data_IF_962153643894
#
_entry.id   IF_962153643894
#
_cell.length_a   1.000
_cell.length_b   1.000
_cell.length_c   1.000
_cell.angle_alpha   90.00
_cell.angle_beta   90.00
_cell.angle_gamma   90.00
#
_symmetry.space_group_name_H-M   'P 1'
#
loop_
_entity.id
_entity.type
_entity.pdbx_description
1 polymer ?
#
# COMPACT_ATOMS: atom_id res chain seq x y z
N UNK A 1 -27.39 3.48 1.98
CA UNK A 1 -27.15 4.26 0.41
C UNK A 1 -25.89 4.72 0.91
N UNK A 2 -25.25 4.32 -0.11
CA UNK A 2 -23.52 4.04 -0.36
C UNK A 2 -22.86 5.40 -0.44
N UNK A 3 -21.92 6.27 -0.31
CA UNK A 3 -21.64 7.77 0.13
C UNK A 3 -20.40 7.53 -0.97
N UNK A 4 -20.23 6.96 -2.64
CA UNK A 4 -18.83 6.96 -2.79
C UNK A 4 -18.08 8.42 -3.72
N UNK A 5 -16.81 8.67 -3.41
CA UNK A 5 -16.85 10.07 -4.10
C UNK A 5 -17.06 9.52 -5.68
N UNK A 6 -18.41 10.67 -5.83
CA UNK A 6 -18.68 10.63 -7.56
C UNK A 6 -17.49 11.97 -7.88
N UNK A 7 -17.56 11.90 -9.17
CA UNK A 7 -17.11 13.19 -9.92
C UNK A 7 -17.52 14.29 -9.90
N UNK A 8 -18.68 14.51 -9.44
CA UNK A 8 -19.25 15.54 -8.75
C UNK A 8 -19.00 16.45 -8.09
N UNK A 9 -18.88 15.41 -6.49
CA UNK A 9 -18.67 15.66 -5.47
C UNK A 9 -16.76 16.34 -5.30
N UNK A 10 -16.26 15.60 -6.36
CA UNK A 10 -15.29 16.21 -6.27
C UNK A 10 -14.65 17.58 -7.08
N UNK A 11 -15.23 17.76 -7.82
CA UNK A 11 -15.96 19.46 -8.40
C UNK A 11 -16.40 20.17 -7.30
N UNK A 12 -17.53 19.67 -6.70
CA UNK A 12 -18.41 20.72 -5.46
C UNK A 12 -16.82 21.47 -4.59
N UNK A 13 -16.19 20.80 -4.06
CA UNK A 13 -15.31 20.70 -3.12
C UNK A 13 -14.41 22.07 -3.64
N UNK A 14 -14.54 22.26 -5.09
CA UNK A 14 -13.29 23.13 -5.64
C UNK A 14 -12.77 22.57 -5.91
N UNK A 15 -12.02 22.59 -7.06
CA UNK A 15 -10.64 21.28 -7.65
C UNK A 15 -9.52 21.61 -7.27
N UNK A 16 -9.21 22.96 -6.40
CA UNK A 16 -7.84 23.00 -5.97
C UNK A 16 -7.43 22.27 -3.93
N UNK A 17 -8.72 22.09 -3.37
CA UNK A 17 -8.51 21.18 -2.50
C UNK A 17 -8.29 19.79 -2.10
N UNK A 18 -8.52 19.46 -2.92
CA UNK A 18 -8.42 18.01 -3.55
C UNK A 18 -7.11 17.56 -4.50
N UNK A 19 -6.87 18.48 -5.66
CA UNK A 19 -5.94 18.69 -6.01
C UNK A 19 -4.57 18.95 -5.27
N UNK A 20 -4.31 19.34 -3.66
CA UNK A 20 -3.94 19.62 -2.73
C UNK A 20 -3.69 18.31 -2.03
N UNK A 21 -4.15 17.45 -1.73
CA UNK A 21 -4.38 16.12 -1.15
C UNK A 21 -3.72 15.05 -2.51
N UNK A 22 -4.22 15.52 -3.46
CA UNK A 22 -3.79 14.62 -4.60
C UNK A 22 -2.39 14.74 -5.71
N UNK A 23 -2.05 16.10 -5.29
CA UNK A 23 -1.27 16.59 -6.22
C UNK A 23 -0.02 16.82 -4.74
N UNK A 24 0.88 15.77 -5.05
CA UNK A 24 2.25 16.21 -4.42
C UNK A 24 3.01 16.97 -5.28
N UNK A 25 3.47 18.11 -4.79
CA UNK A 25 3.92 19.29 -5.43
C UNK A 25 4.55 19.01 -6.67
N UNK A 26 4.81 18.11 -7.00
CA UNK A 26 5.83 18.16 -8.20
C UNK A 26 5.29 17.42 -9.41
N UNK A 27 4.00 16.85 -8.93
CA UNK A 27 3.08 16.16 -10.25
C UNK A 27 3.33 15.01 -10.84
N UNK A 28 4.33 14.25 -9.83
CA UNK A 28 5.20 12.95 -9.98
C UNK A 28 4.45 12.27 -8.62
N UNK A 29 3.44 11.77 -8.74
CA UNK A 29 2.85 10.05 -8.19
C UNK A 29 3.82 8.94 -8.85
N UNK A 30 4.86 9.18 -8.36
CA UNK A 30 5.79 7.88 -8.57
C UNK A 30 5.99 6.79 -7.56
N UNK A 31 4.94 6.47 -7.07
CA UNK A 31 5.02 5.28 -5.87
C UNK A 31 5.30 4.09 -6.65
N UNK A 32 5.34 4.54 -8.29
CA UNK A 32 5.35 2.90 -8.68
C UNK A 32 6.64 2.67 -9.67
N UNK A 33 7.57 3.76 -9.78
CA UNK A 33 8.48 3.26 -10.69
C UNK A 33 9.37 1.93 -10.90
N UNK A 34 9.31 1.35 -9.53
CA UNK A 34 10.34 -0.02 -9.83
C UNK A 34 9.49 -1.41 -9.29
N UNK A 35 8.36 -1.33 -10.12
CA UNK A 35 7.45 -2.41 -9.46
C UNK A 35 7.37 -2.94 -11.17
N UNK A 36 7.86 -3.92 -11.03
CA UNK A 36 7.41 -4.94 -12.60
C UNK A 36 6.67 -6.01 -12.07
N UNK A 37 6.00 -6.60 -13.32
CA UNK A 37 4.58 -7.19 -13.63
C UNK A 37 3.83 -6.98 -14.73
N UNK A 38 3.08 -7.73 -14.64
CA UNK A 38 2.16 -7.74 -16.10
C UNK A 38 0.71 -6.68 -15.78
N UNK A 39 0.13 -7.01 -14.40
CA UNK A 39 -1.19 -6.48 -14.32
C UNK A 39 -1.00 -5.93 -13.08
N UNK A 40 -1.70 -4.22 -12.85
CA UNK A 40 -1.72 -3.25 -12.37
C UNK A 40 -3.32 -3.29 -11.63
N UNK A 41 -3.91 -2.59 -10.76
CA UNK A 41 -4.98 -2.17 -10.50
C UNK A 41 -5.03 -0.94 -9.85
N UNK A 42 -6.36 -0.11 -10.19
CA UNK A 42 -6.48 0.76 -8.92
C UNK A 42 -7.77 0.34 -8.47
N UNK A 43 -8.01 0.73 -7.15
CA UNK A 43 -9.37 0.33 -6.98
C UNK A 43 -9.59 1.65 -6.19
N UNK A 44 -10.46 2.35 -6.86
CA UNK A 44 -11.09 3.94 -6.82
C UNK A 44 -10.59 4.85 -7.02
N UNK A 45 -11.00 5.87 -7.00
CA UNK A 45 -11.12 7.22 -7.72
C UNK A 45 -10.44 7.21 -9.08
N UNK A 46 -11.37 6.45 -10.02
CA UNK A 46 -10.94 6.26 -11.46
C UNK A 46 -10.48 7.87 -12.25
N UNK A 47 -11.00 8.81 -11.78
CA UNK A 47 -10.49 10.18 -12.53
C UNK A 47 -8.80 10.47 -12.46
N UNK A 48 -8.24 9.76 -11.07
CA UNK A 48 -6.94 10.08 -11.25
C UNK A 48 -6.45 9.27 -11.84
N UNK A 49 -5.05 9.31 -12.13
CA UNK A 49 -4.69 8.27 -12.71
C UNK A 49 -3.56 7.52 -11.90
N UNK A 50 -3.64 7.23 -10.87
CA UNK A 50 -2.32 6.99 -10.01
C UNK A 50 -1.49 5.92 -10.79
N UNK A 51 -2.19 4.98 -11.59
CA UNK A 51 -0.92 3.73 -12.22
C UNK A 51 -0.50 4.78 -13.15
N UNK A 52 -0.45 5.64 -14.13
CA UNK A 52 -0.02 6.33 -15.15
C UNK A 52 1.76 6.38 -15.02
N UNK A 53 2.60 6.42 -13.79
CA UNK A 53 4.04 6.12 -13.72
C UNK A 53 4.57 4.94 -13.87
N UNK A 54 3.38 4.19 -13.73
CA UNK A 54 3.99 2.40 -13.49
C UNK A 54 4.48 2.22 -15.05
N UNK A 55 5.90 1.26 -15.13
CA UNK A 55 6.00 0.57 -15.99
C UNK A 55 5.51 -0.38 -16.67
N UNK A 56 4.12 -1.28 -15.68
CA UNK A 56 3.20 -2.33 -15.41
C UNK A 56 2.41 -1.97 -16.76
N UNK A 57 2.28 -2.94 -18.30
CA UNK A 57 2.02 -2.68 -18.85
C UNK A 57 0.36 -2.89 -19.00
N UNK A 58 -0.31 -3.76 -18.21
CA UNK A 58 -1.85 -3.59 -18.21
C UNK A 58 -2.20 -3.07 -16.92
N UNK A 59 -2.78 -1.85 -17.21
CA UNK A 59 -3.54 -1.04 -16.08
C UNK A 59 -5.01 -1.29 -16.12
N UNK A 60 -5.84 -1.22 -14.70
CA UNK A 60 -7.24 -1.12 -14.71
C UNK A 60 -7.35 -0.29 -13.65
N UNK A 61 -8.49 0.14 -14.17
CA UNK A 61 -8.85 1.06 -13.08
C UNK A 61 -10.93 0.70 -12.69
N UNK A 62 -10.74 -0.14 -11.26
CA UNK A 62 -12.21 -0.54 -10.60
C UNK A 62 -13.09 0.30 -9.75
N UNK A 63 -13.95 0.75 -10.08
CA UNK A 63 -15.08 1.47 -9.37
C UNK A 63 -16.13 0.92 -9.73
N UNK A 64 -17.60 1.58 -8.69
CA UNK A 64 -18.59 1.47 -9.07
C UNK A 64 -19.31 2.07 -9.95
N UNK A 65 -18.47 3.19 -10.39
CA UNK A 65 -19.75 4.04 -11.27
C UNK A 65 -18.29 4.63 -12.20
N UNK A 66 -18.78 5.21 -13.74
CA UNK A 66 -18.05 5.51 -14.39
C UNK A 66 -17.05 6.65 -14.15
N UNK A 67 -15.82 7.16 -14.39
CA UNK A 67 -15.24 7.36 -15.28
C UNK A 67 -14.32 4.99 -15.06
N UNK A 68 -14.71 4.52 -14.73
CA UNK A 68 -13.52 3.28 -14.23
C UNK A 68 -13.95 2.47 -15.37
N UNK A 69 -12.94 1.77 -16.14
CA UNK A 69 -12.65 0.51 -16.90
C UNK A 69 -13.39 -0.45 -16.52
N UNK A 70 -13.41 -0.83 -15.69
CA UNK A 70 -13.78 -2.23 -14.96
C UNK A 70 -15.22 -2.11 -13.85
N UNK A 71 -16.56 -1.28 -13.83
CA UNK A 71 -17.41 -1.74 -12.80
C UNK A 71 -17.27 -2.64 -12.22
N UNK A 72 -17.43 -2.68 -11.07
CA UNK A 72 -16.88 -3.76 -10.44
C UNK A 72 -17.32 -3.43 -8.56
N UNK A 73 -17.73 -4.24 -7.79
CA UNK A 73 -17.60 -3.77 -6.29
C UNK A 73 -16.65 -4.40 -5.80
N UNK A 74 -16.01 -3.33 -5.28
CA UNK A 74 -14.57 -3.43 -4.39
C UNK A 74 -14.46 -4.51 -3.49
N UNK A 75 -15.54 -5.21 -3.35
CA UNK A 75 -15.67 -6.13 -1.96
C UNK A 75 -15.70 -7.52 -2.57
N UNK A 76 -15.74 -7.72 -3.83
CA UNK A 76 -16.24 -8.95 -4.81
C UNK A 76 -15.16 -8.60 -6.34
N UNK A 77 -14.04 -8.68 -6.28
CA UNK A 77 -12.95 -8.30 -7.38
C UNK A 77 -12.99 -9.24 -8.84
N UNK A 78 -13.55 -8.50 -9.81
CA UNK A 78 -14.03 -10.08 -10.73
C UNK A 78 -12.75 -10.66 -11.50
N UNK A 79 -11.73 -10.96 -10.94
CA UNK A 79 -10.62 -11.31 -11.05
C UNK A 79 -10.12 -12.97 -10.28
N UNK A 80 -9.22 -13.46 -11.22
CA UNK A 80 -8.38 -14.82 -10.43
C UNK A 80 -7.76 -14.36 -8.92
N UNK A 81 -7.52 -15.52 -8.31
CA UNK A 81 -6.88 -15.49 -7.20
C UNK A 81 -5.31 -15.32 -8.38
N UNK A 82 -4.70 -14.76 -7.17
CA UNK A 82 -2.75 -14.30 -7.63
C UNK A 82 -3.00 -13.52 -9.13
N UNK A 83 -4.09 -12.71 -9.46
CA UNK A 83 -4.21 -12.10 -10.92
C UNK A 83 -3.05 -10.73 -10.91
N UNK A 84 -2.89 -10.38 -9.58
CA UNK A 84 -2.61 -8.93 -9.97
C UNK A 84 -0.75 -8.58 -9.23
N UNK A 85 -0.27 -8.27 -10.13
CA UNK A 85 1.32 -7.76 -9.16
C UNK A 85 1.47 -6.91 -8.42
N UNK A 86 0.42 -5.71 -9.21
CA UNK A 86 -0.17 -4.48 -7.97
C UNK A 86 -1.45 -3.75 -7.91
N UNK A 87 -1.54 -3.76 -6.88
CA UNK A 87 -2.86 -3.22 -6.55
C UNK A 87 -2.90 -1.48 -5.71
N UNK A 88 -3.15 -1.03 -5.96
CA UNK A 88 -3.18 1.10 -5.54
C UNK A 88 -4.82 0.43 -5.03
N UNK A 89 -4.89 1.72 -3.82
CA UNK A 89 -6.02 1.78 -3.14
C UNK A 89 -5.76 2.87 -2.60
N UNK A 90 -6.21 3.86 -3.96
CA UNK A 90 -6.34 5.73 -3.04
C UNK A 90 -7.73 6.04 -2.48
N UNK A 91 -7.29 6.09 -1.09
CA UNK A 91 -8.30 6.36 0.04
C UNK A 91 -10.04 5.84 -0.19
N UNK A 92 -9.74 4.27 -0.64
CA UNK A 92 -10.65 3.40 -0.77
C UNK A 92 -11.09 3.22 0.65
N UNK A 93 -10.04 2.74 0.90
CA UNK A 93 -10.53 2.08 2.52
C UNK A 93 -11.51 3.50 3.37
N UNK A 94 -11.35 4.30 2.80
CA UNK A 94 -11.97 5.37 3.97
C UNK A 94 -13.54 5.65 3.70
N UNK A 95 -13.65 5.04 2.58
CA UNK A 95 -14.73 5.64 2.08
C UNK A 95 -16.16 4.16 2.40
N UNK A 96 -15.25 2.91 2.48
CA UNK A 96 -15.91 1.63 2.64
C UNK A 96 -16.59 1.13 3.68
N UNK A 97 -17.71 0.20 4.03
CA UNK A 97 -17.87 0.02 4.96
C UNK A 97 -17.57 -1.53 5.58
N UNK A 98 -16.89 -1.71 4.86
CA UNK A 98 -16.13 -2.95 5.36
C UNK A 98 -14.29 -3.24 4.53
N UNK A 99 -13.89 -2.44 5.77
CA UNK A 99 -12.39 -2.24 4.82
C UNK A 99 -11.50 -3.74 5.21
N UNK A 100 -12.05 -4.37 6.24
CA UNK A 100 -11.56 -5.87 6.33
C UNK A 100 -11.83 -6.92 5.11
N UNK A 101 -13.19 -7.00 4.63
CA UNK A 101 -13.45 -7.73 3.63
C UNK A 101 -13.03 -7.02 1.93
N UNK A 102 -12.47 -5.67 2.06
CA UNK A 102 -11.99 -4.91 0.95
C UNK A 102 -10.20 -5.48 0.94
N UNK A 103 -9.82 -5.53 2.09
CA UNK A 103 -8.68 -5.80 2.32
C UNK A 103 -8.04 -7.78 2.35
N UNK A 104 -9.42 -8.57 2.38
CA UNK A 104 -9.48 -9.37 2.01
C UNK A 104 -9.10 -9.93 0.67
N UNK A 105 -9.96 -9.28 0.17
CA UNK A 105 -10.37 -10.01 -1.69
C UNK A 105 -9.41 -9.18 -2.31
N UNK A 106 -8.69 -8.02 -1.62
CA UNK A 106 -6.76 -7.67 -2.22
C UNK A 106 -5.94 -8.83 -2.04
N UNK A 107 -6.36 -9.24 -0.70
CA UNK A 107 -5.05 -10.15 -0.41
C UNK A 107 -5.30 -11.34 -1.63
N UNK A 108 -6.74 -11.62 -1.85
CA UNK A 108 -7.00 -12.86 -2.71
C UNK A 108 -6.64 -12.75 -4.00
N UNK A 109 -6.40 -11.77 -4.57
CA UNK A 109 -6.44 -11.34 -6.25
C UNK A 109 -4.78 -11.21 -6.01
N UNK A 110 -4.08 -10.45 -5.14
CA UNK A 110 -2.75 -10.41 -5.40
C UNK A 110 -1.38 -11.49 -5.31
N UNK A 111 -0.76 -11.90 -6.25
CA UNK A 111 -0.20 -12.84 -6.27
C UNK A 111 0.97 -12.70 -4.95
N UNK A 112 1.36 -13.69 -4.98
CA UNK A 112 2.66 -13.56 -3.86
C UNK A 112 3.83 -13.20 -3.99
N UNK A 113 4.73 -12.20 -3.26
CA UNK A 113 5.94 -11.17 -3.67
C UNK A 113 4.62 -9.94 -4.45
N UNK A 114 3.53 -9.83 -4.91
CA UNK A 114 3.02 -8.80 -5.66
C UNK A 114 2.70 -7.43 -4.29
N UNK A 115 3.07 -6.54 -4.70
CA UNK A 115 2.74 -4.76 -3.98
C UNK A 115 1.64 -4.55 -3.68
N UNK A 116 1.14 -4.28 -2.61
CA UNK A 116 -0.21 -3.22 -2.48
C UNK A 116 0.35 -2.07 -2.26
N UNK A 117 -0.21 -0.81 -2.60
CA UNK A 117 0.12 0.56 -2.11
C UNK A 117 -1.35 0.73 -1.75
N UNK A 118 -1.66 1.53 -0.54
CA UNK A 118 -2.66 2.28 0.17
C UNK A 118 -2.28 3.90 0.46
N UNK A 119 -3.07 4.74 0.15
CA UNK A 119 -3.35 5.99 0.39
C UNK A 119 -4.28 5.94 1.32
N UNK A 120 -4.30 6.95 2.11
CA UNK A 120 -5.00 7.05 3.12
C UNK A 120 -4.45 8.57 4.07
N UNK A 121 -5.91 8.85 4.54
CA UNK A 121 -5.76 10.20 5.37
C UNK A 121 -5.84 9.79 6.93
N UNK A 122 -4.51 10.61 7.67
CA UNK A 122 -4.01 10.25 8.48
C UNK A 122 -5.02 11.31 9.96
N UNK A 123 -5.30 10.74 10.73
CA UNK A 123 -6.54 10.75 12.07
C UNK A 123 -5.79 11.82 12.81
N UNK A 124 -4.50 11.53 13.25
CA UNK A 124 -2.96 12.48 13.87
C UNK A 124 -2.53 14.02 13.53
N UNK A 125 -3.54 14.13 12.31
CA UNK A 125 -3.32 14.98 11.56
C UNK A 125 -4.10 16.64 11.92
N UNK A 126 -3.52 17.80 10.99
CA UNK A 126 -4.61 18.54 10.79
C UNK A 126 -5.85 18.71 10.30
N UNK A 127 -5.62 17.65 9.25
CA UNK A 127 -6.98 16.46 8.65
C UNK A 127 -7.90 16.20 9.46
N UNK A 128 -7.21 15.82 10.61
CA UNK A 128 -7.87 14.53 11.81
C UNK A 128 -8.80 15.34 12.40
N UNK A 129 -8.23 16.49 12.85
CA UNK A 129 -8.42 17.42 13.90
C UNK A 129 -9.45 18.47 13.23
N UNK A 130 -8.97 18.93 12.03
CA UNK A 130 -10.56 19.53 11.08
C UNK A 130 -11.63 18.50 11.33
N UNK A 131 -11.30 17.48 11.16
CA UNK A 131 -12.56 16.56 10.64
C UNK A 131 -13.50 16.21 12.31
N UNK A 132 -12.79 16.14 13.27
CA UNK A 132 -13.30 16.33 14.79
C UNK A 132 -13.89 17.38 15.35
N UNK A 133 -13.96 18.00 15.51
CA UNK A 133 -13.80 19.57 15.16
C UNK A 133 -14.83 20.21 14.34
N UNK A 134 -14.97 19.87 13.03
CA UNK A 134 -16.07 19.97 11.79
C UNK A 134 -17.05 19.44 11.99
N UNK A 135 -18.05 20.42 11.76
CA UNK A 135 -19.34 20.09 11.17
C UNK A 135 -19.76 19.66 9.98
N UNK A 136 -18.70 19.50 9.15
CA UNK A 136 -18.66 19.69 7.53
C UNK A 136 -19.27 18.04 7.33
N UNK A 137 -20.36 17.80 6.15
CA UNK A 137 -20.82 16.55 5.73
C UNK A 137 -20.17 16.54 4.75
N UNK A 138 -19.84 17.09 4.10
CA UNK A 138 -18.99 17.03 2.80
C UNK A 138 -17.41 16.08 2.84
N UNK A 139 -17.28 15.51 1.39
CA UNK A 139 -16.24 14.95 1.17
C UNK A 139 -14.46 15.80 1.60
N UNK A 140 -13.62 15.54 1.92
CA UNK A 140 -13.37 14.14 2.43
C UNK A 140 -13.38 13.93 3.72
N UNK A 141 -14.46 14.47 4.72
CA UNK A 141 -14.85 14.84 5.96
C UNK A 141 -15.54 13.66 6.43
N UNK A 142 -16.64 13.05 5.65
CA UNK A 142 -17.06 12.02 5.94
C UNK A 142 -16.35 10.69 5.92
N UNK A 143 -15.30 10.26 5.59
CA UNK A 143 -14.39 8.92 5.42
C UNK A 143 -14.30 8.89 6.83
N UNK A 144 -13.94 7.72 7.01
CA UNK A 144 -13.35 7.03 7.99
C UNK A 144 -12.11 6.55 8.15
N UNK A 145 -11.13 7.99 8.87
CA UNK A 145 -9.91 7.95 8.80
C UNK A 145 -9.25 6.97 9.72
N UNK A 146 -8.41 6.22 8.91
CA UNK A 146 -7.56 4.44 9.78
C UNK A 146 -6.51 4.87 9.94
N UNK A 147 -6.16 4.94 11.04
CA UNK A 147 -4.69 5.07 11.93
C UNK A 147 -3.46 4.40 11.33
N UNK A 148 -2.94 4.91 10.95
CA UNK A 148 -1.71 3.65 10.04
C UNK A 148 -1.46 2.62 11.05
N UNK A 149 -1.29 2.72 12.54
CA UNK A 149 -1.26 1.57 13.01
C UNK A 149 -2.02 0.54 13.37
N UNK A 150 -3.36 0.97 12.98
CA UNK A 150 -4.34 -0.11 12.69
C UNK A 150 -4.48 -0.26 11.70
N UNK A 151 -4.05 0.18 10.45
CA UNK A 151 -3.57 -0.50 8.82
C UNK A 151 -2.80 -1.36 8.92
N UNK A 152 -0.90 -1.22 9.72
CA UNK A 152 -0.44 -1.95 9.78
C UNK A 152 -0.32 -3.53 10.48
N UNK A 153 -1.29 -3.34 11.46
CA UNK A 153 -1.97 -4.37 12.39
C UNK A 153 -2.66 -5.40 11.55
N UNK A 154 -3.65 -4.99 10.60
CA UNK A 154 -4.66 -5.45 9.67
C UNK A 154 -4.09 -6.40 8.40
N UNK A 155 -2.83 -5.97 7.52
CA UNK A 155 -2.12 -6.07 7.08
C UNK A 155 -1.11 -7.44 7.83
N UNK A 156 -0.67 -7.05 8.84
CA UNK A 156 0.28 -7.68 9.14
C UNK A 156 -0.39 -9.47 9.26
N UNK A 157 -1.72 -9.26 10.19
CA UNK A 157 -2.66 -10.60 10.03
C UNK A 157 -3.15 -11.46 8.68
N UNK A 158 -2.65 -10.26 7.42
CA UNK A 158 -3.56 -10.85 6.41
C UNK A 158 -1.79 -11.54 5.81
N UNK A 159 -1.20 -11.46 6.01
CA UNK A 159 0.11 -11.83 5.76
C UNK A 159 1.03 -10.87 4.67
N UNK A 160 0.69 -10.02 5.07
CA UNK A 160 1.59 -8.52 4.05
C UNK A 160 2.52 -8.21 5.56
N UNK A 161 3.79 -7.83 4.57
CA UNK A 161 4.72 -7.33 5.07
C UNK A 161 4.58 -5.88 4.69
N UNK A 162 4.99 -4.86 5.24
CA UNK A 162 5.47 -3.77 4.92
C UNK A 162 6.14 -3.22 4.84
N UNK A 163 6.78 -2.55 3.62
CA UNK A 163 7.89 -2.44 3.00
C UNK A 163 8.60 -1.11 2.92
N UNK A 164 7.67 -0.12 3.35
CA UNK A 164 7.59 1.02 3.65
C UNK A 164 6.43 1.78 3.56
N UNK A 165 6.68 3.16 4.15
CA UNK A 165 5.81 4.61 3.69
C UNK A 165 6.44 5.61 4.31
N UNK A 166 5.40 6.54 3.56
CA UNK A 166 5.65 8.00 3.34
C UNK A 166 4.28 8.69 3.90
N UNK A 167 4.36 9.62 4.75
CA UNK A 167 3.77 10.78 5.23
C UNK A 167 3.99 12.20 4.65
N UNK A 168 2.73 12.50 3.77
CA UNK A 168 3.08 13.89 3.22
C UNK A 168 1.77 14.62 3.82
N UNK A 169 1.73 15.95 2.59
CA UNK A 169 0.67 16.96 3.33
C UNK A 169 0.46 17.51 4.36
N UNK A 170 1.58 18.30 5.35
CA UNK A 170 2.05 18.96 6.28
C UNK A 170 1.38 20.25 6.46
N UNK A 171 0.60 20.68 5.32
CA UNK A 171 -0.49 22.22 4.76
C UNK A 171 -1.50 21.67 5.60
N UNK A 172 -1.95 22.56 6.37
CA UNK A 172 -3.33 22.55 7.10
C UNK A 172 -4.27 22.81 5.75
N UNK A 173 -5.60 22.13 5.74
CA UNK A 173 -6.48 22.47 5.11
C UNK A 173 -7.42 23.69 5.04
N UNK A 174 -7.07 24.45 4.33
CA UNK A 174 -7.68 26.22 4.02
C UNK A 174 -7.98 25.51 2.67
N UNK A 175 -9.22 26.01 2.42
CA UNK A 175 -9.89 26.66 1.36
C UNK A 175 -9.27 27.48 0.50
N UNK A 176 -8.65 28.96 0.86
CA UNK A 176 -8.37 29.71 0.01
C UNK A 176 -6.78 29.31 0.08
N UNK A 177 -6.58 29.90 -1.21
CA UNK A 177 -5.48 29.07 -2.26
C UNK A 177 -4.26 30.03 -1.82
N UNK A 178 -4.30 31.68 -1.61
CA UNK A 178 -3.47 32.56 -0.82
C UNK A 178 -2.68 31.58 0.11
N UNK A 179 -3.34 31.22 0.59
CA UNK A 179 -3.04 30.38 2.20
C UNK A 179 -1.83 29.06 2.04
N UNK A 180 -2.48 28.30 1.13
CA UNK A 180 -1.54 27.34 0.35
C UNK A 180 -0.16 27.56 0.59
N UNK A 181 -0.25 28.53 -0.72
CA UNK A 181 0.97 29.19 -1.40
C UNK A 181 1.86 29.84 -0.06
N UNK A 182 1.59 30.35 1.03
CA UNK A 182 1.90 31.01 2.35
C UNK A 182 2.72 29.64 3.16
N UNK A 183 1.90 28.53 2.91
CA UNK A 183 2.12 27.52 4.17
C UNK A 183 2.86 26.40 3.42
N UNK A 184 3.34 27.17 2.21
CA UNK A 184 4.01 25.65 1.35
C UNK A 184 5.86 25.48 2.01
N UNK A 185 6.00 26.43 2.99
CA UNK A 185 6.94 26.23 4.16
C UNK A 185 7.19 25.14 5.02
N UNK A 186 5.71 24.65 5.53
CA UNK A 186 5.42 23.63 6.04
C UNK A 186 5.30 22.48 5.69
N UNK A 187 6.03 21.88 4.20
CA UNK A 187 6.11 21.00 3.67
C UNK A 187 7.45 20.35 4.14
N UNK A 188 8.42 21.32 3.88
CA UNK A 188 9.99 21.53 4.01
C UNK A 188 9.91 20.95 5.28
N UNK A 189 9.33 22.13 6.78
CA UNK A 189 9.67 22.10 8.08
C UNK A 189 9.06 21.00 8.68
N UNK A 190 7.55 20.12 8.04
CA UNK A 190 6.92 19.36 8.45
C UNK A 190 7.67 17.95 8.38
N UNK A 191 8.17 17.79 7.36
CA UNK A 191 8.99 16.34 7.07
C UNK A 191 10.29 16.04 7.62
N UNK A 192 10.64 17.37 8.43
CA UNK A 192 11.95 17.54 9.21
C UNK A 192 11.41 17.44 10.99
N UNK A 193 10.70 18.11 11.17
CA UNK A 193 9.96 18.43 12.39
C UNK A 193 9.07 17.86 13.12
N UNK A 194 8.33 17.04 12.65
CA UNK A 194 7.12 16.42 12.52
C UNK A 194 6.52 15.29 11.68
N UNK A 195 7.35 14.45 11.18
CA UNK A 195 7.05 13.48 10.34
C UNK A 195 5.80 12.53 10.74
N UNK A 196 5.19 12.47 11.93
CA UNK A 196 3.97 11.84 11.99
C UNK A 196 2.57 12.76 11.68
N UNK A 197 2.86 14.22 12.13
CA UNK A 197 2.12 14.97 11.73
C UNK A 197 1.10 15.19 10.37
N UNK A 198 2.05 14.55 9.37
CA UNK A 198 1.24 14.73 7.39
C UNK A 198 -0.06 13.79 8.21
N UNK A 199 -0.91 14.71 6.92
CA UNK A 199 -1.86 14.77 6.25
C UNK A 199 -2.54 13.33 5.76
N UNK A 200 -1.82 13.00 4.69
CA UNK A 200 -1.62 11.65 4.11
C UNK A 200 -0.33 10.43 4.08
N UNK A 201 -0.65 9.40 4.32
CA UNK A 201 -0.12 8.50 4.22
C UNK A 201 -0.05 7.73 3.02
N UNK A 202 0.91 7.06 2.61
CA UNK A 202 1.54 6.27 1.47
C UNK A 202 1.88 4.87 2.15
N UNK A 203 1.63 4.01 2.00
CA UNK A 203 2.09 2.57 2.78
C UNK A 203 2.55 1.89 1.34
N UNK A 204 3.70 1.00 1.57
CA UNK A 204 3.73 -0.05 0.85
C UNK A 204 3.99 -1.15 1.23
N UNK A 205 3.39 -2.27 0.87
CA UNK A 205 3.12 -3.72 1.60
C UNK A 205 3.52 -4.88 0.30
N UNK A 206 4.40 -5.73 0.99
CA UNK A 206 4.45 -6.77 -0.42
C UNK A 206 3.65 -8.30 0.33
N UNK A 207 2.82 -8.96 -0.40
CA UNK A 207 2.18 -10.37 0.08
C UNK A 207 3.10 -11.47 0.46
N UNK A 208 3.58 -11.58 1.12
CA UNK A 208 4.58 -12.57 1.79
C UNK A 208 3.83 -14.02 1.97
N UNK A 209 3.71 -14.82 1.10
CA UNK A 209 3.56 -16.46 1.19
C UNK A 209 4.80 -17.11 2.16
N UNK A 210 4.91 -17.52 3.22
CA UNK A 210 6.04 -18.71 4.31
C UNK A 210 5.92 -19.45 3.06
N UNK A 211 6.94 -19.72 1.93
CA UNK A 211 7.26 -20.93 1.10
C UNK A 211 7.44 -22.54 2.70
N UNK A 212 7.14 -23.58 2.24
CA UNK A 212 7.67 -24.32 2.87
C UNK A 212 9.46 -24.67 3.54
N UNK A 213 9.46 -23.94 4.43
CA UNK A 213 11.09 -24.13 4.78
C UNK A 213 10.90 -25.90 4.98
N UNK A 214 12.32 -26.61 4.36
CA UNK A 214 12.32 -27.74 3.94
C UNK A 214 13.05 -28.09 5.41
N UNK A 215 12.85 -28.88 6.39
CA UNK A 215 13.63 -28.88 7.78
C UNK A 215 14.13 -29.83 7.13
N UNK A 216 15.57 -30.06 6.88
CA UNK A 216 16.30 -31.20 6.54
C UNK A 216 16.81 -32.30 7.79
N UNK A 217 15.86 -33.39 7.75
CA UNK A 217 16.06 -34.27 8.85
C UNK A 217 17.23 -34.32 9.66
N UNK A 218 17.39 -34.34 11.08
CA UNK A 218 18.75 -33.95 11.85
C UNK A 218 19.73 -35.22 11.83
N UNK A 219 18.95 -36.48 10.94
CA UNK A 219 20.18 -37.34 11.08
C UNK A 219 20.80 -37.74 9.48
N UNK A 220 20.43 -36.65 8.42
CA UNK A 220 20.99 -36.54 7.41
C UNK A 220 22.66 -35.99 7.43
N UNK A 221 22.50 -34.77 9.10
CA UNK A 221 24.32 -34.15 8.96
C UNK A 221 25.06 -35.59 9.78
N UNK A 222 24.05 -36.61 10.28
CA UNK A 222 24.56 -37.47 11.45
C UNK A 222 25.72 -38.29 10.71
N UNK A 223 24.88 -38.92 8.98
CA UNK A 223 25.31 -39.64 8.20
C UNK A 223 26.67 -38.81 7.49
N UNK A 224 26.60 -37.88 7.24
CA UNK A 224 27.66 -36.95 6.49
C UNK A 224 29.03 -36.99 7.45
N UNK A 225 28.68 -36.59 8.63
CA UNK A 225 29.77 -36.55 9.79
C UNK A 225 30.20 -38.05 9.58
N UNK A 226 29.41 -38.76 9.96
CA UNK A 226 30.62 -40.47 10.09
C UNK A 226 30.71 -41.01 8.88
N UNK A 227 29.98 -40.80 7.70
CA UNK A 227 31.08 -40.84 6.16
C UNK A 227 32.65 -39.91 6.20
N UNK A 228 32.24 -38.55 6.35
CA UNK A 228 33.67 -38.14 6.40
C UNK A 228 34.73 -38.58 7.60
N UNK A 229 34.27 -39.08 8.78
CA UNK A 229 35.19 -39.41 10.03
C UNK A 229 35.98 -40.96 8.86
N UNK A 230 34.88 -41.80 8.47
CA UNK A 230 35.38 -43.13 7.86
C UNK A 230 36.37 -42.82 6.66
N UNK A 231 36.31 -41.54 5.70
CA UNK A 231 37.04 -41.45 4.63
C UNK A 231 38.39 -41.09 5.38
N UNK A 232 38.60 -40.16 6.13
CA UNK A 232 39.73 -39.66 7.32
C UNK A 232 40.43 -40.77 7.69
N UNK A 233 39.93 -41.95 8.48
CA UNK A 233 40.78 -43.21 8.77
C UNK A 233 41.16 -43.87 7.80
N UNK A 234 40.27 -44.36 6.46
CA UNK A 234 41.29 -44.65 5.29
C UNK A 234 42.49 -44.17 4.51
N UNK A 235 42.28 -42.81 4.79
CA UNK A 235 43.59 -42.27 4.43
C UNK A 235 44.53 -42.05 5.19
N UNK A 236 44.40 -41.94 6.55
CA UNK A 236 45.47 -42.67 7.23
C UNK A 236 46.23 -44.07 7.56
N UNK A 237 45.27 -44.19 7.54
CA UNK A 237 45.72 -46.27 7.03
C UNK A 237 46.45 -46.63 5.75
N UNK A 238 46.11 -45.78 4.61
CA UNK A 238 46.86 -45.81 3.40
C UNK A 238 48.17 -44.96 3.69
N UNK A 239 48.58 -44.05 4.95
CA UNK A 239 49.69 -43.66 4.57
C UNK A 239 50.98 -44.12 5.41
N UNK A 240 50.59 -44.98 7.00
CA UNK A 240 51.19 -45.59 7.59
C UNK A 240 51.79 -47.00 6.48
N UNK A 241 50.96 -47.42 5.85
CA UNK A 241 51.61 -48.38 5.25
C UNK A 241 52.68 -48.33 4.29
N UNK A 242 53.02 -47.26 3.96
CA UNK A 242 53.84 -46.70 3.20
C UNK A 242 55.87 -46.06 3.47
N UNK A 243 55.61 -46.11 5.24
CA UNK A 243 56.88 -46.45 5.70
C UNK A 243 57.17 -47.58 5.99
#
# INVERSE_FOLDING_TARGET
MRTYLTSNDAFALGSHSLYVVFAVPNGNFSVTPDIFGFHALQIGLPECPFLRGSRITTRLTIDLEEPAQVLADPHWLPFAENGADLIVLPHTLEFTDEPHQLLREVHRVIRPEGQLIIAGFNPFSLFGTKRYFGREQTMPWTGNFIALYRLKDWLSLLGFEVAGGRLDCYVPPFAQEKWLQRFHFFEKAGDRWWPIAGGVYFLRATKRVLGMRVITPAWSRRVRKKALAAQARQVRECADVRE
#
